data_IF_550726019807
#
_entry.id   IF_550726019807
#
_cell.length_a   1.000
_cell.length_b   1.000
_cell.length_c   1.000
_cell.angle_alpha   90.00
_cell.angle_beta   90.00
_cell.angle_gamma   90.00
#
_symmetry.space_group_name_H-M   'P 1'
#
loop_
_entity.id
_entity.type
_entity.pdbx_description
1 polymer ?
#
# COMPACT_ATOMS: atom_id res chain seq x y z
N UNK A 1 -13.05 21.07 -12.17
CA UNK A 1 -12.17 20.86 -13.04
C UNK A 1 -12.08 22.20 -14.17
N UNK A 2 -12.65 23.40 -14.47
CA UNK A 2 -12.29 24.67 -14.84
C UNK A 2 -11.18 25.38 -13.70
N UNK A 3 -11.21 25.10 -12.65
CA UNK A 3 -10.04 25.92 -11.86
C UNK A 3 -8.48 24.88 -11.99
N UNK A 4 -8.88 23.62 -12.28
CA UNK A 4 -7.31 22.65 -11.51
C UNK A 4 -6.30 22.98 -13.63
N UNK A 5 -7.75 23.26 -14.65
CA UNK A 5 -7.25 23.20 -15.80
C UNK A 5 -6.04 24.41 -15.80
N UNK A 6 -6.42 25.82 -15.28
CA UNK A 6 -6.38 27.29 -15.35
C UNK A 6 -4.50 27.01 -14.57
N UNK A 7 -4.52 26.04 -13.34
CA UNK A 7 -3.54 25.81 -12.81
C UNK A 7 -2.36 25.02 -13.21
N UNK A 8 -2.72 23.63 -13.97
CA UNK A 8 -1.75 22.75 -13.78
C UNK A 8 -0.50 22.73 -14.49
N UNK A 9 0.34 22.48 -14.53
CA UNK A 9 1.62 22.76 -15.48
C UNK A 9 1.50 21.89 -16.97
N UNK A 10 1.18 22.18 -17.96
CA UNK A 10 0.62 21.80 -18.88
C UNK A 10 1.79 20.66 -19.41
N UNK A 11 3.00 21.47 -19.47
CA UNK A 11 4.32 20.81 -19.90
C UNK A 11 4.51 19.64 -19.09
N UNK A 12 4.27 19.24 -18.31
CA UNK A 12 4.30 18.17 -17.53
C UNK A 12 3.25 16.97 -17.56
N UNK A 13 2.27 17.90 -17.88
CA UNK A 13 0.83 16.94 -17.86
C UNK A 13 0.84 16.30 -19.45
N UNK A 14 1.02 16.96 -20.08
CA UNK A 14 1.66 16.27 -21.84
C UNK A 14 2.59 15.33 -21.24
N UNK A 15 3.56 15.49 -20.74
CA UNK A 15 4.91 14.36 -21.02
C UNK A 15 3.93 13.50 -20.06
N UNK A 16 3.30 13.34 -19.00
CA UNK A 16 3.11 12.33 -18.14
C UNK A 16 2.02 11.09 -19.01
N UNK A 17 0.94 12.07 -20.21
CA UNK A 17 0.05 11.80 -20.84
C UNK A 17 0.89 10.59 -21.67
N UNK A 18 2.16 11.07 -22.12
CA UNK A 18 3.25 10.31 -23.29
C UNK A 18 3.59 9.28 -22.56
N UNK A 19 4.18 9.35 -21.48
CA UNK A 19 4.66 8.25 -20.61
C UNK A 19 3.54 7.30 -20.43
N UNK A 20 2.34 7.65 -19.99
CA UNK A 20 1.39 6.85 -19.72
C UNK A 20 0.81 6.26 -21.16
N UNK A 21 0.70 6.41 -22.19
CA UNK A 21 0.70 5.88 -23.36
C UNK A 21 1.80 4.60 -23.61
N UNK A 22 2.89 4.51 -23.43
CA UNK A 22 4.26 3.86 -23.51
C UNK A 22 3.88 2.75 -22.40
N UNK A 23 3.57 3.00 -21.47
CA UNK A 23 3.47 2.00 -20.35
C UNK A 23 2.22 1.40 -19.93
N UNK A 24 1.05 1.76 -20.58
CA UNK A 24 -0.36 1.50 -20.14
C UNK A 24 -0.49 0.35 -20.41
N UNK A 25 0.19 -0.91 -21.09
CA UNK A 25 0.07 -1.94 -21.09
C UNK A 25 0.67 -3.08 -19.83
N UNK A 26 1.98 -2.26 -19.06
CA UNK A 26 2.85 -2.47 -18.29
C UNK A 26 1.29 -2.39 -16.82
N UNK A 27 1.28 -1.28 -16.59
CA UNK A 27 0.26 -0.89 -15.77
C UNK A 27 -1.24 -1.74 -15.65
N UNK A 28 -1.89 -1.67 -17.30
CA UNK A 28 -3.06 -2.60 -16.87
C UNK A 28 -2.60 -4.24 -16.50
N UNK A 29 -1.83 -5.03 -17.13
CA UNK A 29 -0.82 -5.96 -16.86
C UNK A 29 -1.02 -6.20 -15.25
N UNK A 30 -0.13 -4.98 -14.61
CA UNK A 30 -0.05 -4.93 -13.19
C UNK A 30 -1.05 -5.24 -12.08
N UNK A 31 -2.38 -3.89 -12.72
CA UNK A 31 -3.35 -3.85 -12.06
C UNK A 31 -4.14 -5.27 -12.22
N UNK A 32 -4.39 -5.81 -13.35
CA UNK A 32 -4.72 -7.32 -13.32
C UNK A 32 -4.13 -8.74 -12.44
N UNK A 33 -2.54 -8.22 -12.28
CA UNK A 33 -1.63 -9.31 -11.23
C UNK A 33 -2.64 -8.86 -9.62
N UNK A 34 -2.98 -7.66 -9.51
CA UNK A 34 -2.80 -6.71 -7.97
C UNK A 34 -4.69 -7.66 -7.73
N UNK A 35 -5.15 -8.02 -8.92
CA UNK A 35 -6.96 -8.48 -8.65
C UNK A 35 -6.91 -9.65 -8.42
N UNK A 36 -6.30 -10.66 -9.07
CA UNK A 36 -5.49 -11.59 -8.20
C UNK A 36 -5.24 -12.64 -7.96
N UNK A 37 -4.17 -11.67 -6.69
CA UNK A 37 -3.70 -11.43 -5.48
C UNK A 37 -4.62 -11.55 -4.73
N UNK A 38 -6.02 -11.45 -4.39
CA UNK A 38 -7.01 -11.58 -3.39
C UNK A 38 -7.94 -12.60 -3.58
N UNK A 39 -7.49 -13.24 -4.63
CA UNK A 39 -8.04 -15.02 -5.08
C UNK A 39 -7.16 -16.05 -4.64
N UNK A 40 -5.85 -15.66 -4.33
CA UNK A 40 -4.59 -16.64 -3.66
C UNK A 40 -5.43 -17.01 -2.37
N UNK A 41 -4.18 -18.26 -2.01
CA UNK A 41 -4.88 -18.51 -0.35
C UNK A 41 -5.14 -17.67 0.36
N UNK A 42 -4.87 -18.39 1.41
CA UNK A 42 -4.68 -17.12 2.91
C UNK A 42 -3.86 -16.84 3.38
N UNK A 43 -2.53 -17.98 3.23
CA UNK A 43 -1.33 -17.70 3.33
C UNK A 43 -0.79 -16.50 2.49
N UNK A 44 -1.02 -16.61 1.17
CA UNK A 44 -0.59 -15.47 0.19
C UNK A 44 -1.08 -14.26 0.49
N UNK A 45 -2.12 -13.91 0.50
CA UNK A 45 -3.07 -12.99 0.79
C UNK A 45 -2.40 -12.29 2.29
N UNK A 46 -2.04 -12.97 3.46
CA UNK A 46 -1.61 -12.97 4.93
C UNK A 46 0.49 -12.50 4.47
N UNK A 47 1.22 -12.36 3.51
CA UNK A 47 2.15 -12.52 3.49
C UNK A 47 2.21 -10.89 2.46
N UNK A 48 1.32 -11.17 1.73
CA UNK A 48 0.93 -9.48 1.27
C UNK A 48 0.89 -8.60 2.12
N UNK A 49 -0.07 -8.78 3.58
CA UNK A 49 -0.16 -7.78 4.59
C UNK A 49 0.93 -7.85 5.43
N UNK A 50 1.61 -8.89 5.89
CA UNK A 50 2.99 -9.31 6.65
C UNK A 50 3.83 -8.08 5.65
N UNK A 51 4.41 -7.96 4.28
CA UNK A 51 5.21 -7.57 3.34
C UNK A 51 4.93 -6.02 3.61
N UNK A 52 3.65 -5.55 3.78
CA UNK A 52 3.58 -4.00 4.11
C UNK A 52 3.96 -3.57 5.24
N UNK A 53 3.83 -4.25 6.13
CA UNK A 53 4.21 -3.98 7.67
C UNK A 53 5.78 -3.96 7.63
N UNK A 54 6.86 -4.62 6.83
CA UNK A 54 7.97 -4.15 6.43
C UNK A 54 8.77 -3.23 5.86
N UNK A 55 7.78 -2.49 4.91
CA UNK A 55 7.97 -1.38 4.09
C UNK A 55 8.43 0.10 4.55
N UNK A 56 8.09 0.60 5.69
CA UNK A 56 8.30 1.41 6.60
C UNK A 56 9.51 1.82 6.44
N UNK A 57 10.10 2.76 6.04
CA UNK A 57 12.07 3.25 6.00
C UNK A 57 12.64 2.25 5.64
N UNK A 58 12.23 1.21 4.86
CA UNK A 58 12.94 -0.04 4.62
C UNK A 58 12.70 0.28 3.10
N UNK A 59 14.04 -0.50 2.30
CA UNK A 59 14.06 -0.77 0.73
C UNK A 59 12.74 -2.05 0.33
N UNK A 60 11.87 -1.72 -0.66
CA UNK A 60 11.03 -2.77 -0.74
C UNK A 60 11.47 -4.28 -1.24
N UNK A 61 12.78 -4.05 -2.29
CA UNK A 61 13.28 -5.32 -2.44
C UNK A 61 13.59 -6.06 -0.82
N UNK A 62 14.46 -5.30 0.17
CA UNK A 62 14.87 -5.79 1.05
C UNK A 62 13.12 -6.43 2.01
N UNK A 63 12.56 -5.76 2.16
CA UNK A 63 11.01 -6.38 2.68
C UNK A 63 10.62 -7.66 2.31
N UNK A 64 10.79 -7.66 0.46
CA UNK A 64 10.05 -8.93 0.33
C UNK A 64 11.05 -10.32 0.14
N UNK A 65 12.34 -10.04 0.50
CA UNK A 65 13.29 -10.49 0.89
C UNK A 65 13.49 -11.77 1.92
N UNK A 66 12.75 -10.55 2.86
CA UNK A 66 12.81 -11.32 4.40
C UNK A 66 11.37 -11.83 4.27
N UNK A 67 10.20 -11.61 3.81
CA UNK A 67 8.96 -12.26 3.71
C UNK A 67 9.10 -13.45 3.13
N UNK A 68 9.82 -13.52 1.59
CA UNK A 68 10.18 -15.34 1.35
C UNK A 68 10.55 -16.07 2.23
N UNK A 69 11.81 -15.74 2.59
CA UNK A 69 12.84 -16.58 3.55
C UNK A 69 12.08 -17.04 4.82
N UNK A 70 11.41 -16.00 5.80
CA UNK A 70 9.79 -16.45 6.28
C UNK A 70 8.94 -17.19 5.93
N UNK A 71 8.67 -17.06 4.80
CA UNK A 71 7.94 -18.16 4.23
C UNK A 71 8.44 -19.50 3.69
N UNK A 72 9.62 -19.72 3.43
CA UNK A 72 10.32 -20.45 3.15
C UNK A 72 10.64 -21.48 4.32
N UNK A 73 10.94 -20.34 5.44
CA UNK A 73 11.14 -21.59 6.61
C UNK A 73 9.81 -22.16 7.60
N UNK A 74 8.91 -21.53 7.09
CA UNK A 74 7.43 -21.46 7.71
C UNK A 74 7.35 -20.38 8.76
N UNK A 75 8.17 -19.65 8.68
CA UNK A 75 8.40 -19.04 10.36
C UNK A 75 7.79 -17.84 10.10
N UNK A 76 7.05 -17.06 9.15
CA UNK A 76 6.14 -16.43 8.91
C UNK A 76 4.55 -16.81 9.71
N UNK A 77 4.34 -18.05 9.46
CA UNK A 77 2.94 -18.79 9.93
C UNK A 77 3.28 -19.65 11.33
N UNK A 78 4.10 -19.57 11.75
CA UNK A 78 4.59 -20.52 13.00
C UNK A 78 5.91 -19.93 14.43
N UNK A 79 6.44 -19.16 13.66
CA UNK A 79 7.79 -18.52 14.58
C UNK A 79 7.07 -17.57 15.40
N UNK A 80 8.03 -17.93 16.53
CA UNK A 80 8.12 -16.70 17.69
C UNK A 80 8.86 -15.13 17.28
N UNK A 81 8.95 -13.87 17.86
CA UNK A 81 8.93 -12.67 17.45
C UNK A 81 10.78 -13.31 17.60
N UNK A 82 11.50 -13.78 18.48
CA UNK A 82 13.01 -14.15 18.58
C UNK A 82 13.48 -14.89 17.41
N UNK A 83 13.05 -15.66 16.67
CA UNK A 83 13.23 -16.51 15.85
C UNK A 83 12.77 -15.52 13.93
N UNK A 84 12.42 -14.40 14.34
CA UNK A 84 11.52 -13.61 13.37
C UNK A 84 12.53 -12.68 12.71
N UNK A 85 13.23 -11.83 14.14
CA UNK A 85 14.21 -11.01 13.81
C UNK A 85 15.54 -11.21 13.18
N UNK A 86 16.27 -12.69 13.43
CA UNK A 86 16.93 -13.19 12.68
C UNK A 86 17.03 -12.67 11.40
N UNK A 87 16.16 -13.22 10.62
CA UNK A 87 15.31 -13.30 9.31
C UNK A 87 15.05 -11.79 8.67
N UNK A 88 15.21 -10.40 10.09
CA UNK A 88 14.75 -9.28 9.51
C UNK A 88 15.95 -7.99 9.69
N UNK A 89 17.16 -8.83 9.90
CA UNK A 89 18.29 -7.99 9.88
C UNK A 89 18.87 -6.57 8.34
N UNK A 90 17.88 -7.04 7.63
CA UNK A 90 17.48 -6.28 5.99
C UNK A 90 16.62 -5.46 6.43
N UNK A 91 15.81 -4.71 7.11
CA UNK A 91 14.69 -3.95 7.27
C UNK A 91 15.12 -3.23 8.58
N UNK A 92 14.85 -1.82 8.96
CA UNK A 92 14.51 -0.88 9.83
C UNK A 92 13.94 -1.42 10.80
N UNK A 93 13.93 -0.93 12.41
CA UNK A 93 13.44 -1.68 13.39
C UNK A 93 12.65 -2.80 13.30
N UNK A 94 13.81 -4.16 13.14
CA UNK A 94 13.55 -5.44 12.81
C UNK A 94 12.60 -6.09 14.01
N UNK A 95 13.01 -5.45 15.09
CA UNK A 95 12.61 -6.19 16.64
C UNK A 95 10.91 -5.71 16.89
N UNK A 96 10.30 -4.43 16.51
CA UNK A 96 9.38 -3.96 16.50
C UNK A 96 8.26 -4.53 15.96
N UNK A 97 9.19 -4.62 14.14
CA UNK A 97 8.29 -5.79 12.81
C UNK A 97 8.03 -6.65 13.40
N UNK A 98 9.36 -7.50 14.27
CA UNK A 98 8.53 -8.91 14.44
C UNK A 98 7.24 -9.20 15.39
N UNK A 99 6.86 -8.79 16.19
CA UNK A 99 6.49 -8.20 17.38
C UNK A 99 5.08 -7.79 16.42
N UNK A 100 5.29 -6.73 15.43
CA UNK A 100 3.87 -6.75 14.46
C UNK A 100 3.32 -7.72 14.16
N UNK A 101 4.24 -8.41 13.38
CA UNK A 101 4.07 -9.88 12.23
C UNK A 101 3.23 -10.75 13.16
N UNK A 102 3.41 -10.74 14.77
CA UNK A 102 2.91 -11.73 15.61
C UNK A 102 1.60 -11.59 15.99
N UNK A 103 1.62 -10.14 15.97
CA UNK A 103 0.20 -9.76 16.42
C UNK A 103 -0.62 -9.40 15.41
N UNK A 104 0.13 -9.19 13.83
CA UNK A 104 -0.89 -9.63 12.48
C UNK A 104 -1.23 -11.13 12.29
N UNK A 105 -0.34 -12.21 12.86
CA UNK A 105 -0.65 -13.56 12.62
C UNK A 105 -2.34 -13.97 13.71
N UNK A 106 -1.86 -13.37 14.73
CA UNK A 106 -2.53 -13.39 15.74
C UNK A 106 -4.41 -12.72 15.16
N UNK A 107 -4.40 -11.85 14.68
CA UNK A 107 -5.62 -10.95 14.56
C UNK A 107 -6.07 -11.74 13.39
N UNK A 108 -5.09 -12.33 12.45
CA UNK A 108 -5.54 -12.59 11.12
C UNK A 108 -6.21 -14.50 11.26
N UNK A 109 -5.98 -14.68 12.45
CA UNK A 109 -6.08 -16.13 13.28
C UNK A 109 -7.72 -16.34 13.80
N UNK A 110 -8.38 -17.67 12.99
CA UNK A 110 -9.77 -17.36 13.44
C UNK A 110 -9.95 -19.11 13.94
N UNK A 111 -10.14 -19.65 15.21
CA UNK A 111 -10.45 -21.15 14.95
C UNK A 111 -8.81 -21.76 14.34
N UNK A 112 -8.15 -21.57 14.78
CA UNK A 112 -6.74 -21.92 14.50
C UNK A 112 -6.50 -21.82 13.15
N UNK A 113 -7.11 -20.95 12.30
CA UNK A 113 -6.61 -21.13 11.14
C UNK A 113 -6.49 -19.50 10.49
N UNK A 114 -5.65 -19.22 9.60
CA UNK A 114 -5.30 -17.76 9.08
C UNK A 114 -6.13 -17.70 7.85
N UNK A 115 -7.49 -16.56 8.47
CA UNK A 115 -8.40 -16.21 7.48
C UNK A 115 -8.11 -14.62 7.06
N UNK A 116 -7.04 -13.98 6.52
CA UNK A 116 -7.15 -13.10 6.01
C UNK A 116 -8.06 -12.41 5.29
N UNK A 117 -8.23 -12.88 4.49
CA UNK A 117 -9.71 -12.75 3.18
C UNK A 117 -10.90 -12.74 3.98
N UNK A 118 -11.09 -13.50 4.45
CA UNK A 118 -12.78 -13.56 4.98
C UNK A 118 -12.82 -12.04 6.39
N UNK A 119 -11.93 -12.20 7.17
CA UNK A 119 -11.43 -10.69 8.04
C UNK A 119 -11.89 -9.51 7.00
N UNK A 120 -11.33 -9.12 6.08
CA UNK A 120 -10.84 -8.09 5.70
C UNK A 120 -12.49 -7.70 4.74
N UNK A 121 -12.46 -9.20 4.06
CA UNK A 121 -14.16 -9.02 3.08
C UNK A 121 -15.43 -8.58 4.31
N UNK A 122 -15.22 -9.07 5.84
CA UNK A 122 -16.63 -8.25 6.60
C UNK A 122 -16.49 -6.94 7.01
N UNK A 123 -15.37 -5.95 6.31
CA UNK A 123 -15.26 -4.64 6.91
C UNK A 123 -15.92 -3.86 5.80
N UNK A 124 -16.61 -4.20 4.75
CA UNK A 124 -17.44 -3.53 3.85
C UNK A 124 -16.33 -3.13 2.95
N UNK A 125 -16.65 -1.66 2.13
CA UNK A 125 -15.71 -0.99 0.99
C UNK A 125 -14.45 -0.77 1.11
N UNK A 126 -13.70 -0.48 0.25
CA UNK A 126 -12.84 -0.19 0.36
C UNK A 126 -11.62 0.51 1.56
N UNK A 127 -12.86 2.14 1.93
CA UNK A 127 -12.31 2.86 2.36
C UNK A 127 -12.88 2.29 4.35
N UNK A 128 -14.13 1.60 4.38
CA UNK A 128 -13.67 0.95 5.32
C UNK A 128 -12.97 -0.21 5.83
N UNK A 129 -12.12 -0.72 4.82
CA UNK A 129 -11.64 -1.74 5.10
C UNK A 129 -10.23 -0.79 5.36
N UNK A 130 -9.62 0.17 4.74
CA UNK A 130 -8.62 1.05 4.67
C UNK A 130 -8.50 1.77 6.48
N UNK A 131 -9.86 1.64 7.34
CA UNK A 131 -9.74 2.18 8.49
C UNK A 131 -10.04 1.00 9.24
N UNK A 132 -11.01 -0.21 9.24
CA UNK A 132 -10.36 -0.85 9.73
C UNK A 132 -8.33 -1.33 10.18
N UNK A 133 -7.96 -1.67 9.10
CA UNK A 133 -6.44 -1.79 8.98
C UNK A 133 -5.69 -0.73 9.87
N UNK A 134 -5.63 0.40 9.55
CA UNK A 134 -5.53 1.70 10.51
C UNK A 134 -5.53 1.36 11.67
N UNK A 135 -6.81 0.61 11.97
CA UNK A 135 -6.99 1.12 13.69
C UNK A 135 -6.79 -0.30 14.34
N UNK A 136 -6.43 -1.18 13.48
CA UNK A 136 -6.26 -2.51 14.21
C UNK A 136 -4.79 -3.50 14.23
N UNK A 137 -4.00 -2.67 12.41
CA UNK A 137 -2.92 -3.51 12.51
C UNK A 137 -1.77 -2.53 12.91
N UNK A 138 -1.05 -2.75 14.45
CA UNK A 138 -0.18 -2.46 14.55
C UNK A 138 1.24 -2.04 13.02
N UNK A 139 2.18 -0.45 13.08
CA UNK A 139 3.40 -0.70 12.17
C UNK A 139 2.24 -0.02 10.71
N UNK A 140 1.45 0.26 10.58
CA UNK A 140 0.67 0.97 9.12
C UNK A 140 0.23 1.76 9.27
N UNK A 141 0.17 2.74 8.73
CA UNK A 141 0.18 4.48 8.35
C UNK A 141 -0.81 4.20 7.24
N UNK A 142 -1.40 5.37 6.82
CA UNK A 142 -2.47 5.75 5.58
C UNK A 142 -1.99 5.35 4.01
N UNK A 143 -0.12 5.28 3.86
CA UNK A 143 0.54 4.80 3.00
C UNK A 143 0.69 3.24 2.93
N UNK A 144 1.06 2.86 4.07
CA UNK A 144 0.80 1.39 4.37
C UNK A 144 -0.40 0.69 3.76
N UNK A 145 -1.55 1.24 4.61
CA UNK A 145 -2.39 0.63 4.62
C UNK A 145 -3.21 0.53 2.83
N UNK A 146 -2.83 2.04 2.46
CA UNK A 146 -3.13 1.61 1.14
C UNK A 146 -2.76 0.80 -0.38
N UNK A 147 -1.23 0.45 0.19
CA UNK A 147 -0.31 0.15 -0.38
C UNK A 147 -1.12 -1.62 -0.31
N UNK A 148 -1.02 -1.95 1.16
CA UNK A 148 -1.77 -3.44 1.01
C UNK A 148 -3.05 -3.67 0.26
N UNK A 149 -4.29 -2.79 0.39
CA UNK A 149 -5.41 -2.72 -0.50
C UNK A 149 -5.06 -2.47 -2.06
N UNK A 150 -4.05 -2.07 -2.47
CA UNK A 150 -3.61 -1.65 -4.02
C UNK A 150 -3.13 -3.26 -4.03
N UNK A 151 -2.08 -4.21 -3.22
CA UNK A 151 -1.28 -5.13 -3.62
C UNK A 151 -2.68 -6.18 -3.61
N UNK A 152 -3.86 -6.04 -2.73
CA UNK A 152 -5.06 -7.21 -2.84
C UNK A 152 -6.25 -6.56 -3.52
N UNK A 153 -5.92 -5.64 -4.78
CA UNK A 153 -6.49 -5.65 -5.82
C UNK A 153 -7.77 -4.14 -5.22
N UNK A 154 -7.67 -3.17 -4.63
CA UNK A 154 -8.70 -2.48 -4.17
C UNK A 154 -8.03 -1.39 -4.32
N UNK A 155 -7.33 -0.70 -5.36
CA UNK A 155 -6.48 0.34 -5.21
C UNK A 155 -7.29 1.27 -6.64
N UNK A 156 -8.41 0.50 -6.93
CA UNK A 156 -8.99 1.87 -7.72
C UNK A 156 -9.26 3.34 -7.26
N UNK A 157 -9.75 3.19 -6.07
CA UNK A 157 -10.27 4.56 -5.25
C UNK A 157 -9.20 5.16 -3.95
N UNK A 158 -8.00 4.68 -4.11
CA UNK A 158 -7.29 4.46 -2.95
C UNK A 158 -5.60 5.51 -3.46
N UNK A 159 -5.03 6.58 -3.07
CA UNK A 159 -3.90 6.51 -3.39
C UNK A 159 -2.79 6.86 -2.63
N UNK A 160 -1.18 6.14 -2.92
CA UNK A 160 -0.30 5.35 -2.32
C UNK A 160 0.57 7.05 -2.28
N UNK A 161 0.07 7.73 -1.43
CA UNK A 161 0.79 9.26 -0.77
C UNK A 161 2.28 9.09 -0.50
N UNK A 162 3.49 8.34 -1.26
CA UNK A 162 4.76 8.75 -0.72
C UNK A 162 5.53 10.01 -1.34
N UNK A 163 6.93 9.69 -1.19
CA UNK A 163 7.40 11.64 -1.01
C UNK A 163 7.33 11.63 -2.63
N UNK A 164 7.82 10.40 -3.76
CA UNK A 164 7.91 10.93 -4.91
C UNK A 164 6.27 11.12 -5.69
N UNK A 165 5.67 10.69 -5.30
CA UNK A 165 3.97 11.33 -5.42
C UNK A 165 3.93 12.47 -5.43
N UNK A 166 4.13 12.58 -4.13
CA UNK A 166 3.78 13.85 -2.95
C UNK A 166 4.93 15.25 -3.94
N UNK A 167 5.90 14.43 -4.40
CA UNK A 167 6.35 15.95 -4.89
C UNK A 167 5.97 16.23 -6.45
N UNK A 168 5.70 15.17 -7.07
CA UNK A 168 5.03 14.94 -8.76
C UNK A 168 4.42 16.14 -8.58
N UNK A 169 2.63 15.72 -7.66
CA UNK A 169 1.84 16.23 -7.54
C UNK A 169 1.97 17.71 -7.44
N UNK A 170 2.92 18.06 -6.40
CA UNK A 170 3.08 19.85 -6.53
C UNK A 170 4.12 20.34 -7.69
N UNK A 171 5.07 19.66 -8.22
CA UNK A 171 5.36 20.09 -9.67
C UNK A 171 4.11 20.47 -10.80
N UNK A 172 3.38 19.39 -10.57
CA UNK A 172 2.18 19.17 -11.63
C UNK A 172 1.24 20.44 -10.95
N UNK A 173 1.23 20.95 -10.31
CA UNK A 173 0.15 22.07 -9.63
C UNK A 173 -0.80 21.56 -9.63
N UNK A 174 -0.88 20.31 -8.40
CA UNK A 174 -1.81 19.30 -8.13
C UNK A 174 -2.25 20.07 -6.73
N UNK A 175 -1.19 20.00 -6.19
CA UNK A 175 -0.80 20.69 -4.32
C UNK A 175 0.14 22.12 -4.57
N UNK A 176 -0.36 22.92 -3.77
CA UNK A 176 0.59 24.22 -3.28
C UNK A 176 2.22 23.53 -2.95
N UNK A 177 1.67 23.08 -1.61
CA UNK A 177 3.22 22.58 -1.02
C UNK A 177 3.06 20.94 -0.61
N UNK A 178 4.54 20.41 -0.57
CA UNK A 178 4.66 19.33 -0.24
C UNK A 178 4.26 19.23 1.49
N UNK A 179 3.29 18.76 2.11
CA UNK A 179 3.44 18.45 3.89
C UNK A 179 4.24 18.23 4.51
N UNK A 180 4.78 19.16 5.53
CA UNK A 180 5.86 18.56 6.27
C UNK A 180 5.82 17.13 6.95
N UNK A 181 4.28 17.32 7.41
CA UNK A 181 3.68 15.91 8.35
C UNK A 181 2.03 15.69 7.66
N UNK A 182 2.64 14.43 7.16
CA UNK A 182 0.77 13.78 6.35
C UNK A 182 -0.02 13.71 7.32
N UNK A 183 -0.71 13.94 8.19
CA UNK A 183 -2.29 14.12 9.17
C UNK A 183 -2.84 13.22 7.85
N UNK A 184 -3.75 12.57 8.53
CA UNK A 184 -4.84 11.87 7.95
C UNK A 184 -5.96 12.47 7.35
N UNK A 185 -5.64 13.58 7.88
CA UNK A 185 -7.16 15.01 6.81
C UNK A 185 -6.56 15.32 5.89
N UNK A 186 -5.28 15.73 6.26
CA UNK A 186 -4.28 16.12 5.08
C UNK A 186 -4.00 15.21 3.83
N UNK A 187 -4.08 13.68 4.18
CA UNK A 187 -4.03 12.31 3.32
C UNK A 187 -5.28 12.27 2.30
N UNK A 188 -6.06 12.19 3.18
CA UNK A 188 -7.53 12.83 1.93
C UNK A 188 -7.92 13.85 1.21
N UNK A 189 -7.12 15.08 1.72
CA UNK A 189 -7.38 16.13 0.74
C UNK A 189 -6.70 16.07 -0.13
N UNK A 190 -5.17 15.60 -0.09
CA UNK A 190 -4.61 15.11 -1.43
C UNK A 190 -4.80 13.66 -2.45
N UNK A 191 -5.44 13.07 -1.81
CA UNK A 191 -5.72 11.89 -2.56
C UNK A 191 -7.11 12.79 -3.37
N UNK A 192 -8.47 13.49 -2.90
CA UNK A 192 -9.05 13.78 -3.29
C UNK A 192 -8.31 14.72 -4.86
N UNK A 193 -7.65 15.41 -4.07
CA UNK A 193 -6.69 16.74 -5.16
C UNK A 193 -6.44 15.54 -6.62
N UNK A 194 -5.76 14.56 -6.42
CA UNK A 194 -5.27 13.20 -7.16
C UNK A 194 -6.39 12.95 -7.95
N UNK A 195 -6.94 12.73 -7.23
CA UNK A 195 -8.57 11.88 -8.29
C UNK A 195 -9.04 12.70 -9.36
N UNK A 196 -9.01 14.15 -8.30
CA UNK A 196 -9.49 15.42 -9.65
C UNK A 196 -8.75 15.41 -10.76
N UNK A 197 -7.34 15.02 -10.42
CA UNK A 197 -6.30 15.48 -11.60
C UNK A 197 -6.42 13.90 -12.42
N UNK A 198 -6.53 12.95 -12.17
CA UNK A 198 -6.83 11.43 -12.69
C UNK A 198 -7.83 11.56 -13.77
N UNK A 199 -9.09 12.38 -13.12
CA UNK A 199 -10.34 12.64 -14.52
C UNK A 199 -10.27 13.53 -15.17
N UNK A 200 -9.49 14.44 -14.92
CA UNK A 200 -8.65 15.55 -16.11
C UNK A 200 -7.86 14.90 -17.10
N UNK A 201 -7.00 14.08 -16.51
CA UNK A 201 -5.68 13.51 -17.15
C UNK A 201 -6.55 12.85 -18.24
N UNK A 202 -7.78 12.10 -17.98
CA UNK A 202 -8.07 10.71 -18.36
C UNK A 202 -7.49 9.43 -17.95
N UNK A 203 -7.02 9.61 -17.13
CA UNK A 203 -5.84 8.57 -16.25
C UNK A 203 -6.49 7.65 -15.35
N UNK A 204 -7.36 6.48 -15.47
CA UNK A 204 -8.76 5.67 -13.95
C UNK A 204 -7.10 4.89 -13.93
#
# INVERSE_FOLDING_TARGET
>A
MKKLEKRINLELHNEILEIHKKVRKDIDKAIKGYKKSWEKSEKEVFSEIAFCILTPQSKAKNAWSAITKLVENNLLYTGTADELVDYLNVVRFKNNKAKYLIELRDLMTRDGKLQPRAILSEQGDVLEKREWILKNIKGMGMKEANHVLRNLGFGKEIAILDRHILRNLLRLSVIDEVPKTLTIKKYYEIEEKMREYSLFAGIN
#
